data_IF_382663322173
#
_entry.id   IF_382663322173
#
_cell.length_a   1.000
_cell.length_b   1.000
_cell.length_c   1.000
_cell.angle_alpha   90.00
_cell.angle_beta   90.00
_cell.angle_gamma   90.00
#
_symmetry.space_group_name_H-M   'P 1'
#
loop_
_entity.id
_entity.type
_entity.pdbx_description
1 polymer ?
#
# COMPACT_ATOMS: atom_id res chain seq x y z
N UNK A 1 -9.78 9.72 -9.52
CA UNK A 1 -10.85 9.30 -9.58
C UNK A 1 -10.28 7.32 -9.88
N UNK A 2 -10.71 6.57 -9.19
CA UNK A 2 -10.39 4.95 -9.04
C UNK A 2 -12.41 4.60 -10.50
N UNK A 3 -11.62 3.44 -10.77
CA UNK A 3 -12.62 2.43 -11.56
C UNK A 3 -13.64 2.41 -10.69
N UNK A 4 -14.75 2.52 -11.84
CA UNK A 4 -15.61 1.75 -10.65
C UNK A 4 -15.62 0.78 -10.11
N UNK A 5 -14.75 -0.71 -10.75
CA UNK A 5 -13.85 -1.97 -10.74
C UNK A 5 -12.93 -1.12 -9.90
N UNK A 6 -12.79 -1.67 -8.42
CA UNK A 6 -11.57 -1.19 -7.48
C UNK A 6 -10.01 -1.02 -8.85
N UNK A 7 -10.09 -2.31 -9.54
CA UNK A 7 -8.67 -2.08 -10.15
C UNK A 7 -8.75 -2.55 -12.18
N UNK A 8 -7.84 -1.88 -12.73
CA UNK A 8 -8.59 -1.77 -13.88
C UNK A 8 -8.42 -2.96 -14.34
N UNK A 9 -9.19 -3.31 -15.25
CA UNK A 9 -9.54 -4.86 -15.99
C UNK A 9 -10.12 -5.65 -15.18
N UNK A 10 -9.99 -6.95 -16.03
CA UNK A 10 -10.23 -8.08 -15.66
C UNK A 10 -9.05 -9.22 -15.00
N UNK A 11 -9.62 -10.30 -14.26
CA UNK A 11 -8.68 -11.51 -14.16
C UNK A 11 -7.90 -11.16 -12.71
N UNK A 12 -8.49 -10.56 -11.86
CA UNK A 12 -7.93 -10.34 -10.38
C UNK A 12 -9.15 -11.43 -9.48
N UNK A 13 -8.33 -12.24 -8.79
CA UNK A 13 -8.48 -12.45 -7.99
C UNK A 13 -8.64 -11.66 -6.08
N UNK A 14 -9.35 -11.18 -6.17
CA UNK A 14 -9.30 -10.26 -5.41
C UNK A 14 -10.26 -10.40 -3.94
N UNK A 15 -10.06 -11.15 -2.99
CA UNK A 15 -10.34 -11.74 -1.65
C UNK A 15 -10.30 -11.05 -0.27
N UNK A 16 -10.95 -11.59 0.71
CA UNK A 16 -10.62 -11.40 1.86
C UNK A 16 -10.40 -9.94 2.62
N UNK A 17 -11.66 -9.68 2.12
CA UNK A 17 -11.52 -7.76 2.22
C UNK A 17 -11.81 -7.86 4.19
N UNK A 18 -11.26 -6.37 4.26
CA UNK A 18 -11.43 -5.94 5.79
C UNK A 18 -12.59 -5.38 6.15
N UNK A 19 -13.34 -5.67 7.14
CA UNK A 19 -14.34 -4.81 7.99
C UNK A 19 -14.60 -3.61 7.50
N UNK A 20 -16.11 -3.83 7.24
CA UNK A 20 -16.82 -1.66 6.91
C UNK A 20 -16.27 -1.14 7.69
N UNK A 21 -15.83 0.09 7.18
CA UNK A 21 -14.81 1.00 7.69
C UNK A 21 -15.66 1.99 6.85
N UNK A 22 -15.78 3.46 7.79
CA UNK A 22 -16.65 4.89 7.35
C UNK A 22 -15.15 5.42 7.12
N UNK A 23 -15.56 6.41 6.74
CA UNK A 23 -14.30 7.40 5.82
C UNK A 23 -14.26 8.16 7.32
N UNK A 24 -14.68 8.56 8.50
CA UNK A 24 -14.60 9.32 9.48
C UNK A 24 -12.93 8.65 9.96
N UNK A 25 -13.42 7.18 10.04
CA UNK A 25 -12.23 6.39 10.77
C UNK A 25 -10.85 6.33 10.06
N UNK A 26 -11.21 6.48 8.87
CA UNK A 26 -10.14 6.32 8.00
C UNK A 26 -8.89 7.51 7.93
N UNK A 27 -9.73 8.71 8.01
CA UNK A 27 -9.35 9.77 8.01
C UNK A 27 -8.90 9.99 9.81
N UNK A 28 -9.45 9.83 10.62
CA UNK A 28 -8.88 9.74 11.72
C UNK A 28 -7.58 8.99 11.80
N UNK A 29 -7.85 7.47 11.58
CA UNK A 29 -6.38 6.69 11.39
C UNK A 29 -5.02 7.87 10.94
N UNK A 30 -5.55 8.24 9.60
CA UNK A 30 -4.42 9.34 8.78
C UNK A 30 -4.25 10.64 9.61
N UNK A 31 -4.69 11.01 10.47
CA UNK A 31 -4.66 12.08 11.89
C UNK A 31 -4.46 13.35 11.20
N UNK A 32 -5.83 13.49 9.98
CA UNK A 32 -5.94 14.66 9.13
C UNK A 32 -5.41 14.97 8.18
N UNK A 33 -4.19 13.84 7.41
CA UNK A 33 -3.49 14.17 6.56
C UNK A 33 -4.28 14.45 4.98
N UNK A 34 -3.80 15.40 4.50
CA UNK A 34 -4.61 16.07 3.35
C UNK A 34 -3.33 15.86 2.09
N UNK A 35 -3.41 14.92 1.70
CA UNK A 35 -2.44 14.44 0.24
C UNK A 35 -2.97 14.31 -0.71
N UNK A 36 -2.38 14.63 -2.03
CA UNK A 36 -2.85 14.50 -3.13
C UNK A 36 -3.23 13.17 -3.46
N UNK A 37 -4.87 12.84 -4.02
CA UNK A 37 -5.16 11.93 -3.94
C UNK A 37 -5.96 11.25 -2.51
N UNK A 38 -5.90 11.38 -1.61
CA UNK A 38 -6.51 11.53 -0.53
C UNK A 38 -7.97 10.91 -0.67
N UNK A 39 -9.07 11.25 -1.67
CA UNK A 39 -10.44 11.13 -1.62
C UNK A 39 -10.31 9.50 -2.30
N UNK A 40 -9.41 9.30 -3.50
CA UNK A 40 -9.35 8.07 -3.85
C UNK A 40 -8.70 7.09 -3.02
N UNK A 41 -7.79 7.47 -1.65
CA UNK A 41 -7.89 6.79 -0.68
C UNK A 41 -8.90 6.53 -0.20
N UNK A 42 -9.20 6.99 0.48
CA UNK A 42 -10.61 6.87 1.69
C UNK A 42 -11.76 6.21 0.70
N UNK A 43 -12.13 6.34 -0.58
CA UNK A 43 -13.15 5.54 -1.35
C UNK A 43 -12.97 4.12 -1.52
N UNK A 44 -11.60 3.97 -1.62
CA UNK A 44 -10.97 2.61 -1.94
C UNK A 44 -11.06 1.63 -0.24
N UNK A 45 -10.53 2.28 0.70
CA UNK A 45 -10.54 1.56 1.99
C UNK A 45 -12.47 1.59 2.50
N UNK A 46 -13.08 2.88 2.10
CA UNK A 46 -14.36 2.28 2.57
C UNK A 46 -14.87 1.48 1.75
N UNK A 47 -14.27 1.15 0.77
CA UNK A 47 -15.21 -0.08 -0.31
C UNK A 47 -14.35 -0.97 -0.05
N UNK A 48 -13.51 -1.58 0.20
CA UNK A 48 -12.91 -2.79 0.96
C UNK A 48 -12.32 -3.50 1.65
N UNK A 49 -11.68 -1.71 2.85
CA UNK A 49 -11.01 -1.65 3.76
C UNK A 49 -9.85 -2.79 3.56
N UNK A 50 -8.47 -2.69 2.17
CA UNK A 50 -7.74 -3.97 2.40
C UNK A 50 -8.17 -4.54 1.36
N UNK A 51 -7.39 -6.10 1.53
CA UNK A 51 -7.72 -7.45 0.64
C UNK A 51 -6.54 -8.08 0.31
N UNK A 52 -6.81 -9.42 -0.48
CA UNK A 52 -5.72 -9.93 -0.78
C UNK A 52 -5.99 -10.60 -2.13
N UNK A 53 -4.42 -10.51 -2.89
CA UNK A 53 -4.88 -11.03 -3.77
C UNK A 53 -4.52 -12.38 -3.76
N UNK A 54 -5.24 -13.48 -4.63
CA UNK A 54 -5.11 -14.76 -4.18
C UNK A 54 -4.25 -15.26 -6.05
N UNK A 55 -3.21 -15.60 -5.60
CA UNK A 55 -2.17 -15.60 -6.98
C UNK A 55 -1.20 -14.37 -7.25
N UNK A 56 -1.23 -13.33 -6.36
CA UNK A 56 -0.66 -12.28 -6.73
C UNK A 56 -1.39 -10.92 -7.26
N UNK A 57 -0.82 -9.85 -7.36
CA UNK A 57 -1.08 -8.84 -8.50
C UNK A 57 0.33 -7.88 -8.80
N UNK A 58 0.21 -7.27 -9.95
CA UNK A 58 1.75 -6.85 -10.10
C UNK A 58 1.41 -5.45 -10.13
N UNK A 59 3.06 -4.54 -10.18
CA UNK A 59 2.68 -3.04 -10.27
C UNK A 59 4.29 -3.20 -11.32
N UNK A 60 3.88 -2.32 -12.70
CA UNK A 60 5.31 -1.69 -13.20
C UNK A 60 5.50 -0.42 -13.17
N UNK A 61 6.95 -0.13 -12.26
CA UNK A 61 7.62 1.81 -12.82
C UNK A 61 7.42 2.21 -14.03
N UNK A 62 7.87 1.11 -14.88
CA UNK A 62 7.99 1.80 -16.30
C UNK A 62 6.85 2.87 -16.78
N UNK A 63 5.34 2.75 -16.47
CA UNK A 63 4.74 3.78 -16.49
C UNK A 63 4.85 4.82 -16.15
N UNK A 64 5.81 5.44 -14.88
CA UNK A 64 5.74 6.82 -14.25
C UNK A 64 7.29 7.18 -14.75
N UNK A 65 8.47 5.83 -14.19
CA UNK A 65 9.55 6.21 -14.70
C UNK A 65 10.11 5.56 -15.71
N UNK A 66 11.41 6.71 -16.13
CA UNK A 66 12.64 5.92 -17.19
C UNK A 66 13.32 5.18 -16.29
N UNK A 67 13.41 4.13 -16.51
CA UNK A 67 14.44 2.69 -15.56
C UNK A 67 15.12 2.53 -16.55
N UNK A 68 16.01 2.19 -16.15
CA UNK A 68 17.78 1.89 -16.48
C UNK A 68 17.72 0.28 -15.96
N UNK A 69 18.72 -0.66 -16.97
CA UNK A 69 19.17 -2.12 -16.82
C UNK A 69 19.07 -2.10 -15.18
N UNK A 70 18.86 -3.37 -14.47
CA UNK A 70 18.93 -3.72 -13.52
C UNK A 70 17.71 -2.81 -12.26
N UNK A 71 17.00 -1.65 -12.63
CA UNK A 71 16.09 -1.45 -11.96
C UNK A 71 14.85 -2.40 -11.55
N UNK A 72 14.33 -2.04 -10.34
CA UNK A 72 13.38 -2.68 -9.82
C UNK A 72 12.22 -2.12 -10.46
N UNK A 73 11.48 -3.26 -11.35
CA UNK A 73 10.30 -2.41 -12.28
C UNK A 73 8.92 -3.34 -11.95
N UNK A 74 9.44 -4.42 -12.26
CA UNK A 74 8.12 -5.60 -11.65
C UNK A 74 7.97 -5.60 -10.13
N UNK A 75 6.98 -4.85 -9.37
CA UNK A 75 6.86 -5.26 -8.66
C UNK A 75 5.72 -6.15 -7.87
N UNK A 76 5.65 -7.34 -6.95
CA UNK A 76 4.12 -8.04 -6.74
C UNK A 76 3.87 -7.11 -5.57
N UNK A 77 2.09 -7.36 -5.74
CA UNK A 77 1.65 -7.26 -4.46
C UNK A 77 0.88 -8.03 -4.05
N UNK A 78 1.17 -8.74 -2.48
CA UNK A 78 0.19 -9.68 -2.03
C UNK A 78 -0.91 -9.04 -1.88
N UNK A 79 -1.38 -7.92 -0.84
CA UNK A 79 -2.38 -7.65 -0.06
C UNK A 79 -2.45 -6.49 0.78
N UNK A 80 -3.39 -5.40 0.38
CA UNK A 80 -3.58 -4.02 1.04
C UNK A 80 -3.95 -4.38 2.54
N UNK A 81 -3.61 -4.08 3.63
CA UNK A 81 -3.79 -4.18 4.70
C UNK A 81 -4.82 -2.93 5.33
N UNK A 82 -5.46 -3.82 6.07
CA UNK A 82 -6.52 -3.02 6.60
C UNK A 82 -6.38 -1.65 7.26
N UNK A 83 -7.42 -0.97 7.73
CA UNK A 83 -7.05 0.02 8.86
C UNK A 83 -8.39 0.22 9.55
N UNK A 84 -7.72 0.35 10.97
CA UNK A 84 -8.86 0.74 11.94
C UNK A 84 -8.61 -0.29 12.71
N UNK A 85 -6.91 -0.86 13.33
CA UNK A 85 -6.70 -1.54 13.94
C UNK A 85 -7.26 -1.89 15.40
N UNK A 86 -7.87 -0.51 15.87
CA UNK A 86 -8.73 -0.33 17.66
C UNK A 86 -10.06 -0.37 17.43
N UNK A 87 -10.86 -0.57 16.17
CA UNK A 87 -12.18 -1.06 15.96
C UNK A 87 -12.63 -2.28 15.38
N UNK A 88 -11.65 -3.29 14.97
CA UNK A 88 -11.82 -4.17 15.11
C UNK A 88 -11.12 -5.34 15.93
N UNK A 89 -11.52 -6.31 15.92
CA UNK A 89 -10.91 -7.49 16.89
C UNK A 89 -9.92 -8.10 16.12
N UNK A 90 -8.49 -8.21 16.10
CA UNK A 90 -7.62 -9.04 15.11
C UNK A 90 -7.81 -10.54 15.08
N UNK A 91 -8.18 -10.75 15.84
CA UNK A 91 -8.55 -12.49 15.59
C UNK A 91 -9.89 -12.81 14.79
N UNK A 92 -10.55 -11.71 14.35
CA UNK A 92 -11.97 -11.12 13.47
C UNK A 92 -11.22 -11.27 11.85
N UNK A 93 -10.21 -10.65 11.80
CA UNK A 93 -9.33 -10.11 10.48
C UNK A 93 -8.53 -11.09 10.08
N UNK A 94 -8.51 -11.40 8.82
CA UNK A 94 -7.71 -12.28 8.25
C UNK A 94 -6.53 -11.58 7.35
N UNK A 95 -6.35 -10.09 7.85
CA UNK A 95 -5.66 -9.08 6.73
C UNK A 95 -5.05 -8.68 8.11
N UNK A 96 -3.47 -8.07 7.67
CA UNK A 96 -2.62 -7.29 8.42
C UNK A 96 -3.50 -6.04 8.41
N UNK A 97 -2.94 -5.21 10.24
CA UNK A 97 -3.54 -3.76 10.48
C UNK A 97 -2.17 -3.10 9.31
N UNK A 98 -2.70 -2.17 8.92
CA UNK A 98 -1.64 -0.75 8.61
C UNK A 98 -1.22 -0.17 9.94
N UNK A 99 -1.69 0.22 10.77
CA UNK A 99 -1.07 0.74 12.04
C UNK A 99 -0.24 0.26 12.66
N UNK A 100 -0.54 -1.23 13.06
CA UNK A 100 0.22 -2.23 13.38
C UNK A 100 1.68 -2.94 12.94
N UNK A 101 1.33 -2.98 11.45
CA UNK A 101 2.40 -2.32 10.33
C UNK A 101 3.84 -1.67 10.93
N UNK A 102 3.07 -0.68 10.80
CA UNK A 102 3.60 1.14 11.17
C UNK A 102 4.38 1.00 12.10
N UNK A 103 3.69 0.38 13.80
CA UNK A 103 4.60 0.25 14.47
C UNK A 103 5.20 -0.32 14.77
N UNK A 104 5.34 -1.28 14.40
CA UNK A 104 6.68 -2.47 13.84
C UNK A 104 7.50 -2.00 13.15
N UNK A 105 7.18 -1.30 12.13
CA UNK A 105 8.71 -0.65 11.26
C UNK A 105 9.21 -0.13 11.64
N UNK A 106 8.59 1.00 12.64
CA UNK A 106 9.02 1.96 13.82
C UNK A 106 10.27 1.43 14.64
N UNK A 107 9.79 0.16 15.14
CA UNK A 107 10.16 0.12 16.68
C UNK A 107 12.15 -0.64 15.96
N UNK A 108 12.56 -0.58 14.67
CA UNK A 108 13.95 -1.27 14.50
C UNK A 108 15.35 -0.11 14.31
N UNK A 109 14.80 1.42 14.21
CA UNK A 109 15.78 2.31 13.87
C UNK A 109 15.07 3.95 14.50
N UNK A 110 16.29 4.82 14.62
CA UNK A 110 15.15 5.88 14.84
C UNK A 110 15.27 6.66 13.29
N UNK A 111 16.00 6.28 12.26
CA UNK A 111 15.70 6.70 10.60
C UNK A 111 14.35 6.44 10.17
N UNK A 112 14.29 4.84 10.62
CA UNK A 112 12.66 3.98 10.04
C UNK A 112 12.23 4.54 10.99
N UNK A 113 11.32 5.04 12.38
CA UNK A 113 10.69 5.67 13.27
C UNK A 113 10.40 7.17 12.74
N UNK A 114 11.47 7.90 11.98
CA UNK A 114 10.84 9.33 11.24
C UNK A 114 10.59 9.23 10.07
N UNK A 115 10.82 7.68 9.57
CA UNK A 115 10.05 7.73 8.25
C UNK A 115 8.72 7.50 8.01
N UNK A 116 8.31 6.27 9.03
CA UNK A 116 6.96 5.94 9.85
C UNK A 116 6.22 6.98 10.48
N UNK A 117 6.64 8.26 10.88
CA UNK A 117 5.52 9.38 11.27
C UNK A 117 5.48 9.99 10.25
N UNK A 118 6.49 10.09 8.61
CA UNK A 118 5.48 10.79 7.52
C UNK A 118 5.20 9.94 6.69
N UNK A 119 5.27 8.82 6.57
CA UNK A 119 4.31 7.90 5.51
C UNK A 119 3.38 6.47 6.27
N UNK A 120 2.07 6.28 5.37
CA UNK A 120 1.80 5.66 6.35
C UNK A 120 1.33 3.87 5.31
N UNK A 121 2.11 3.14 5.96
CA UNK A 121 1.83 1.51 5.01
C UNK A 121 0.31 1.06 4.42
N UNK A 122 -0.11 0.84 3.28
CA UNK A 122 -1.10 0.18 2.89
C UNK A 122 -1.19 -0.67 2.19
N UNK A 123 0.15 -1.16 1.78
CA UNK A 123 0.32 -2.62 0.97
C UNK A 123 1.68 -3.07 1.06
N UNK A 124 1.34 -4.78 1.11
CA UNK A 124 2.90 -5.71 1.18
C UNK A 124 2.69 -6.47 -0.36
N UNK A 125 4.39 -6.98 0.08
CA UNK A 125 4.54 -7.93 -1.02
C UNK A 125 4.85 -9.63 0.02
N UNK A 126 4.52 -10.72 -0.74
CA UNK A 126 4.96 -12.16 0.09
C UNK A 126 6.83 -12.34 0.41
N UNK A 127 7.36 -10.96 0.21
CA UNK A 127 8.67 -10.88 0.92
C UNK A 127 8.51 -10.05 2.23
N UNK A 128 7.42 -9.76 2.95
CA UNK A 128 7.82 -8.92 4.15
C UNK A 128 8.31 -7.27 4.02
N UNK A 129 8.11 -6.94 2.43
CA UNK A 129 8.28 -5.29 1.92
C UNK A 129 6.64 -4.42 2.10
N UNK A 130 6.95 -3.59 2.19
CA UNK A 130 5.37 -2.74 2.25
C UNK A 130 5.74 -1.75 1.70
N UNK A 131 4.37 -1.44 0.81
CA UNK A 131 4.29 -0.09 0.14
C UNK A 131 3.40 0.95 0.64
N UNK A 132 4.05 2.07 0.89
CA UNK A 132 3.95 2.95 1.47
C UNK A 132 3.38 4.09 1.00
N UNK A 133 2.43 4.94 1.19
CA UNK A 133 1.90 6.37 1.38
C UNK A 133 3.05 7.33 1.35
N UNK A 134 3.42 8.67 1.34
CA UNK A 134 3.74 9.68 2.05
C UNK A 134 2.26 10.98 2.00
N UNK A 135 2.48 10.98 3.35
CA UNK A 135 1.32 11.55 4.08
C UNK A 135 1.17 13.11 3.81
N UNK A 136 2.44 13.52 3.23
CA UNK A 136 2.52 15.35 2.81
C UNK A 136 1.82 15.12 0.82
N UNK A 137 2.89 14.44 0.26
CA UNK A 137 3.03 14.42 -1.20
C UNK A 137 1.41 13.37 -1.52
N UNK A 138 1.36 12.13 -0.80
CA UNK A 138 0.61 11.42 -1.50
C UNK A 138 1.43 10.43 -2.70
N UNK A 139 2.52 10.50 -2.93
CA UNK A 139 3.71 9.72 -3.89
C UNK A 139 3.57 8.59 -2.42
N UNK A 140 3.55 7.19 -3.71
CA UNK A 140 4.04 5.69 -3.46
C UNK A 140 5.16 5.35 -3.20
N UNK A 141 5.67 4.63 -1.98
CA UNK A 141 7.24 4.56 -1.71
C UNK A 141 6.39 2.94 -1.81
N UNK A 142 8.06 2.02 -1.84
CA UNK A 142 8.08 0.70 -1.46
C UNK A 142 9.51 0.84 -0.98
N UNK A 143 9.52 0.00 0.24
CA UNK A 143 10.60 0.13 1.25
C UNK A 143 11.05 -1.54 1.43
N UNK A 144 11.99 -1.76 0.89
CA UNK A 144 12.72 -3.35 1.55
C UNK A 144 13.80 -3.33 2.59
N UNK A 145 12.88 -4.17 3.48
CA UNK A 145 13.47 -4.13 4.79
C UNK A 145 14.27 -5.01 5.26
N UNK A 146 15.11 -6.21 4.21
CA UNK A 146 15.95 -6.77 4.27
C UNK A 146 17.46 -6.65 5.03
N UNK A 147 17.58 -5.16 4.83
CA UNK A 147 18.54 -4.74 5.37
C UNK A 147 18.38 -3.57 6.81
N UNK A 148 19.51 -4.62 7.83
CA UNK A 148 19.59 -4.37 8.74
C UNK A 148 19.67 -2.98 9.56
N UNK A 149 20.85 -2.61 8.70
CA UNK A 149 21.42 -1.17 8.85
C UNK A 149 20.83 0.16 8.12
N UNK A 150 20.19 0.04 7.51
CA UNK A 150 19.59 1.36 6.99
C UNK A 150 17.89 1.18 6.10
N UNK A 151 17.59 2.33 5.77
CA UNK A 151 16.27 2.80 4.97
C UNK A 151 16.56 2.95 3.65
N UNK A 152 17.55 2.63 2.74
CA UNK A 152 18.41 3.90 2.36
C UNK A 152 17.74 3.16 1.08
N UNK A 153 17.12 2.05 0.90
CA UNK A 153 16.33 1.18 -0.38
C UNK A 153 14.91 1.72 -0.57
N UNK A 154 14.42 3.02 -0.46
CA UNK A 154 13.30 3.92 -0.62
C UNK A 154 13.23 3.60 -1.90
N UNK A 155 12.44 3.04 -2.54
CA UNK A 155 11.87 2.78 -4.27
C UNK A 155 10.50 4.14 -4.73
N UNK A 156 10.77 4.52 -5.43
CA UNK A 156 9.67 5.44 -6.02
C UNK A 156 8.68 4.14 -6.95
N UNK A 157 7.21 4.69 -6.70
CA UNK A 157 6.22 3.55 -6.92
C UNK A 157 5.43 4.73 -7.72
N UNK A 158 4.65 5.43 -7.57
CA UNK A 158 3.95 5.98 -8.24
C UNK A 158 3.75 7.59 -7.93
N UNK A 159 2.93 8.49 -8.24
CA UNK A 159 2.76 10.13 -8.28
C UNK A 159 1.46 10.26 -7.34
N UNK A 160 0.59 9.11 -6.98
CA UNK A 160 -0.11 9.07 -6.24
C UNK A 160 -1.39 7.87 -6.19
N UNK A 161 -2.10 7.61 -5.07
CA UNK A 161 -2.71 6.34 -4.39
C UNK A 161 -3.59 5.96 -5.66
N UNK A 162 -4.37 6.58 -6.53
CA UNK A 162 -4.89 6.12 -8.37
C UNK A 162 -4.09 5.72 -9.25
N UNK A 163 -2.81 6.73 -9.39
CA UNK A 163 -2.08 5.94 -10.09
C UNK A 163 -1.07 4.78 -9.83
N UNK A 164 -1.55 4.56 -8.70
CA UNK A 164 -0.49 3.06 -8.20
C UNK A 164 -2.09 2.26 -8.32
N UNK A 165 -3.40 2.24 -8.11
CA UNK A 165 -4.76 1.10 -7.79
C UNK A 165 -4.86 0.86 -9.55
N UNK A 166 -4.68 2.13 -10.11
CA UNK A 166 -5.26 1.95 -11.80
C UNK A 166 -4.18 1.34 -12.86
N UNK A 167 -3.43 1.05 -12.23
CA UNK A 167 -2.03 0.65 -13.11
C UNK A 167 -1.85 -0.88 -12.64
N UNK A 168 -1.94 -1.25 -11.63
CA UNK A 168 -1.80 -3.04 -11.41
C UNK A 168 -2.47 -3.81 -12.35
N UNK A 169 -1.93 -5.09 -12.34
CA UNK A 169 -2.20 -5.75 -13.63
C UNK A 169 -2.10 -7.06 -12.75
N UNK A 170 -3.39 -8.17 -13.05
CA UNK A 170 -3.51 -9.30 -12.25
C UNK A 170 -2.36 -10.38 -12.76
N UNK A 171 -1.31 -10.18 -13.98
CA UNK A 171 -0.08 -11.16 -14.08
C UNK A 171 0.78 -10.18 -14.01
N UNK A 172 1.89 -11.02 -14.26
CA UNK A 172 3.76 -10.22 -14.86
C UNK A 172 3.33 -10.63 -16.03
N UNK A 173 3.53 -9.60 -16.64
CA UNK A 173 3.95 -9.38 -18.09
C UNK A 173 5.03 -10.40 -18.43
N UNK A 174 5.14 -11.06 -19.38
CA UNK A 174 5.52 -11.84 -20.11
C UNK A 174 7.08 -10.93 -20.96
N UNK A 175 8.55 -10.51 -20.39
CA UNK A 175 9.32 -10.40 -20.96
C UNK A 175 10.24 -11.21 -21.90
#
# INVERSE_FOLDING_TARGET
>A
MLAENLFQGEGFDFCDQGPAISAEIVNEVLSGADFNGMDDFVEFYVKSNGGYFNGGAYFYRDKFFTLTRGDYDSMEIESFYYIGERYFDEDEVNLRSAEKVRKLRGKFSEKRDIFCRKHFPFAGDAGDNDFWIDMETGEIKYVLWESEENVDDIIDIAPAFSDFVNNIVPRRRNV
#
